data_IF_541017305550
#
_entry.id   IF_541017305550
#
_cell.length_a   1.000
_cell.length_b   1.000
_cell.length_c   1.000
_cell.angle_alpha   90.00
_cell.angle_beta   90.00
_cell.angle_gamma   90.00
#
_symmetry.space_group_name_H-M   'P 1'
#
loop_
_entity.id
_entity.type
_entity.pdbx_description
1 polymer ?
#
# COMPACT_ATOMS: atom_id res chain seq x y z
N UNK A 1 -1.30 -27.77 39.91
CA UNK A 1 -1.40 -27.79 38.67
C UNK A 1 -2.41 -26.57 38.66
N UNK A 2 -3.07 -25.39 39.11
CA UNK A 2 -4.30 -25.32 39.40
C UNK A 2 -4.77 -24.77 37.63
N UNK A 3 -5.98 -24.68 37.39
CA UNK A 3 -6.71 -24.44 35.97
C UNK A 3 -6.35 -23.01 35.46
N UNK A 4 -6.69 -22.19 36.82
CA UNK A 4 -5.96 -20.60 36.69
C UNK A 4 -4.41 -20.45 35.82
N UNK A 5 -3.73 -21.42 36.68
CA UNK A 5 -2.26 -21.13 35.95
C UNK A 5 -2.16 -21.15 34.27
N UNK A 6 -2.79 -22.44 34.13
CA UNK A 6 -2.91 -22.91 33.03
C UNK A 6 -3.99 -21.82 31.94
N UNK A 7 -4.36 -21.31 31.89
CA UNK A 7 -5.64 -20.79 31.38
C UNK A 7 -4.65 -19.04 31.04
N UNK A 8 -4.07 -18.61 32.05
CA UNK A 8 -3.10 -17.61 32.29
C UNK A 8 -1.58 -17.52 30.87
N UNK A 9 -1.54 -18.67 31.16
CA UNK A 9 -0.21 -18.91 30.52
C UNK A 9 -0.94 -19.19 28.90
N UNK A 10 -2.17 -19.51 28.84
CA UNK A 10 -2.56 -19.70 26.93
C UNK A 10 -2.97 -18.77 26.75
N UNK A 11 -3.48 -17.35 27.65
CA UNK A 11 -4.06 -16.11 27.41
C UNK A 11 -2.83 -15.21 27.45
N UNK A 12 -1.28 -15.62 27.82
CA UNK A 12 -0.06 -14.75 27.55
C UNK A 12 -0.04 -15.48 26.18
N UNK A 13 0.48 -16.64 25.82
CA UNK A 13 0.70 -17.05 24.83
C UNK A 13 -0.09 -16.50 23.48
N UNK A 14 -1.49 -16.10 23.29
CA UNK A 14 -2.54 -15.88 22.21
C UNK A 14 -2.07 -14.04 22.34
N UNK A 15 -2.05 -13.18 23.27
CA UNK A 15 -1.32 -12.35 23.68
C UNK A 15 -0.20 -12.07 22.76
N UNK A 16 1.03 -12.25 22.91
CA UNK A 16 2.08 -12.88 22.52
C UNK A 16 2.09 -12.85 21.09
N UNK A 17 1.17 -13.59 20.67
CA UNK A 17 0.72 -13.72 18.83
C UNK A 17 0.11 -12.80 18.85
N UNK A 18 -0.83 -12.28 19.14
CA UNK A 18 -1.51 -11.17 18.60
C UNK A 18 -0.16 -10.11 18.21
N UNK A 19 0.19 -9.60 19.03
CA UNK A 19 1.40 -8.41 19.17
C UNK A 19 2.60 -8.65 17.99
N UNK A 20 2.79 -10.31 17.92
CA UNK A 20 3.77 -10.15 17.22
C UNK A 20 3.12 -10.05 15.38
N UNK A 21 2.29 -10.98 15.62
CA UNK A 21 1.15 -10.69 14.14
C UNK A 21 0.73 -9.39 13.65
N UNK A 22 0.37 -8.46 14.92
CA UNK A 22 0.84 -6.91 14.36
C UNK A 22 1.44 -6.08 14.19
N UNK A 23 2.42 -6.44 14.96
CA UNK A 23 4.04 -6.08 14.37
C UNK A 23 4.56 -5.74 13.01
N UNK A 24 4.06 -7.36 12.64
CA UNK A 24 4.70 -7.61 11.10
C UNK A 24 3.73 -7.19 10.09
N UNK A 25 2.57 -7.19 10.54
CA UNK A 25 1.58 -5.94 9.95
C UNK A 25 1.84 -4.50 9.66
N UNK A 26 1.99 -4.30 10.80
CA UNK A 26 2.33 -3.01 11.06
C UNK A 26 4.07 -2.53 10.03
N UNK A 27 4.72 -3.25 9.96
CA UNK A 27 6.21 -3.19 9.91
C UNK A 27 5.55 -3.59 8.06
N UNK A 28 5.13 -4.69 7.75
CA UNK A 28 4.90 -4.91 6.16
C UNK A 28 3.90 -3.32 5.92
N UNK A 29 2.92 -2.59 6.55
CA UNK A 29 2.78 -1.36 6.05
C UNK A 29 3.25 0.16 6.16
N UNK A 30 4.48 0.43 6.48
CA UNK A 30 5.14 1.21 6.81
C UNK A 30 6.37 1.10 5.15
N UNK A 31 6.62 -0.56 5.38
CA UNK A 31 7.60 -0.43 4.05
C UNK A 31 7.35 -0.52 3.02
N UNK A 32 5.76 -1.14 2.92
CA UNK A 32 5.26 -0.95 1.58
C UNK A 32 4.89 0.79 1.10
N UNK A 33 4.83 1.24 2.06
CA UNK A 33 4.33 2.88 1.94
C UNK A 33 5.43 3.57 1.34
N UNK A 34 6.73 3.37 2.13
CA UNK A 34 8.18 3.80 1.97
C UNK A 34 8.12 3.35 0.77
N UNK A 35 8.42 2.12 -0.04
CA UNK A 35 8.66 1.98 -1.30
C UNK A 35 7.83 2.46 -2.28
N UNK A 36 6.51 2.50 -2.21
CA UNK A 36 5.47 3.29 -2.86
C UNK A 36 5.62 4.99 -3.23
N UNK A 37 6.13 5.74 -2.34
CA UNK A 37 6.35 6.29 -2.17
C UNK A 37 7.41 7.34 -2.80
N UNK A 38 8.65 6.77 -2.54
CA UNK A 38 9.78 6.25 -3.64
C UNK A 38 9.21 6.15 -4.99
N UNK A 39 8.98 4.75 -5.21
CA UNK A 39 8.63 4.59 -6.87
C UNK A 39 7.45 5.75 -7.72
N UNK A 40 6.61 6.41 -6.75
CA UNK A 40 5.48 7.68 -7.18
C UNK A 40 6.67 8.30 -7.61
N UNK A 41 7.48 9.04 -7.12
CA UNK A 41 8.22 10.01 -6.83
C UNK A 41 9.28 9.82 -8.40
N UNK A 42 9.62 8.99 -8.63
CA UNK A 42 10.60 8.37 -9.80
C UNK A 42 9.93 8.19 -10.91
N UNK A 43 8.66 7.58 -10.99
CA UNK A 43 7.91 7.15 -11.87
C UNK A 43 7.52 8.44 -12.13
N UNK A 44 6.83 9.31 -11.75
CA UNK A 44 5.87 10.98 -11.83
C UNK A 44 7.70 11.46 -12.38
N UNK A 45 8.45 11.51 -11.88
CA UNK A 45 9.55 12.35 -12.82
C UNK A 45 9.82 12.18 -14.18
N UNK A 46 10.09 10.68 -14.11
CA UNK A 46 9.98 10.00 -15.62
C UNK A 46 9.08 10.74 -16.35
N UNK A 47 7.79 10.52 -16.21
CA UNK A 47 6.78 10.35 -17.08
C UNK A 47 6.61 12.06 -17.27
N UNK A 48 6.81 12.99 -16.80
CA UNK A 48 6.53 14.15 -16.46
C UNK A 48 7.65 15.05 -17.45
N UNK A 49 9.29 14.34 -17.39
CA UNK A 49 10.08 14.67 -19.00
C UNK A 49 9.72 13.91 -19.66
N UNK A 50 8.67 13.09 -19.94
CA UNK A 50 8.61 12.18 -21.49
C UNK A 50 7.64 13.07 -21.67
N UNK A 51 6.81 13.26 -20.80
CA UNK A 51 4.95 13.41 -22.07
C UNK A 51 4.52 14.48 -21.35
N UNK A 52 5.92 15.84 -20.90
CA UNK A 52 5.23 16.88 -20.20
C UNK A 52 4.47 16.67 -19.02
N UNK A 53 4.29 17.83 -18.36
CA UNK A 53 3.50 17.81 -16.75
C UNK A 53 1.68 17.90 -16.49
N UNK A 54 1.01 17.45 -17.87
CA UNK A 54 -0.41 17.50 -17.83
C UNK A 54 -0.41 15.54 -17.84
N UNK A 55 -0.24 15.49 -18.81
CA UNK A 55 -0.08 13.96 -19.61
C UNK A 55 0.78 12.68 -18.88
N UNK A 56 2.01 13.29 -18.42
CA UNK A 56 2.70 12.64 -17.67
C UNK A 56 1.96 12.17 -16.25
N UNK A 57 1.39 13.16 -15.25
CA UNK A 57 1.17 13.21 -14.57
C UNK A 57 -0.61 11.94 -13.85
N UNK A 58 -0.74 12.38 -15.69
CA UNK A 58 -2.18 10.83 -15.45
C UNK A 58 -1.42 9.59 -15.99
N UNK A 59 -0.69 9.66 -16.84
CA UNK A 59 0.01 8.23 -17.32
C UNK A 59 0.81 7.21 -16.29
N UNK A 60 1.56 8.44 -15.09
CA UNK A 60 2.33 7.75 -14.45
C UNK A 60 1.39 7.29 -12.65
N UNK A 61 -0.12 7.59 -13.08
CA UNK A 61 -0.98 7.26 -12.08
C UNK A 61 -2.07 6.16 -12.42
N UNK A 62 -1.51 5.84 -13.88
CA UNK A 62 -2.14 4.39 -14.35
C UNK A 62 -0.99 3.40 -14.04
N UNK A 63 0.24 3.72 -14.91
CA UNK A 63 1.47 2.80 -14.54
C UNK A 63 1.33 2.42 -12.87
N UNK A 64 1.06 3.55 -12.11
CA UNK A 64 1.49 3.47 -10.46
C UNK A 64 0.13 2.40 -10.23
N UNK A 65 -1.13 2.31 -10.64
CA UNK A 65 -1.76 1.26 -10.74
C UNK A 65 -1.94 0.10 -11.09
N UNK A 66 -0.68 -0.27 -12.06
CA UNK A 66 -0.84 -1.29 -12.92
C UNK A 66 -0.03 -1.78 -11.89
N UNK A 67 1.10 -1.77 -11.36
CA UNK A 67 2.32 -1.86 -10.71
C UNK A 67 1.82 -2.24 -8.79
N UNK A 68 1.08 -1.34 -8.51
CA UNK A 68 0.75 -1.71 -7.22
C UNK A 68 -0.49 -3.25 -7.31
N UNK A 69 -1.17 -3.66 -8.63
CA UNK A 69 -1.91 -4.70 -8.39
C UNK A 69 -0.96 -5.83 -9.09
N UNK A 70 0.18 -5.54 -9.51
CA UNK A 70 1.41 -6.75 -9.65
C UNK A 70 1.66 -7.09 -8.14
N UNK A 71 2.23 -6.00 -7.84
CA UNK A 71 2.70 -5.90 -6.30
C UNK A 71 1.57 -6.44 -5.41
N UNK A 72 0.54 -6.66 -5.71
CA UNK A 72 -0.61 -6.89 -4.76
C UNK A 72 -0.42 -8.53 -5.40
N UNK A 73 -0.23 -9.31 -6.41
CA UNK A 73 -0.19 -10.53 -6.82
C UNK A 73 0.75 -11.13 -5.85
N UNK A 74 2.31 -10.58 -5.91
CA UNK A 74 3.82 -10.97 -5.67
C UNK A 74 3.66 -10.63 -4.49
N UNK A 75 3.27 -9.73 -3.38
CA UNK A 75 2.76 -9.88 -2.15
C UNK A 75 1.92 -10.50 -1.52
N UNK A 76 0.66 -11.48 -1.87
CA UNK A 76 -0.35 -11.75 -1.87
C UNK A 76 -0.46 -12.46 0.19
N UNK A 77 0.74 -13.47 0.63
CA UNK A 77 1.13 -13.45 1.65
C UNK A 77 1.57 -12.11 2.83
N UNK A 78 1.48 -11.48 2.60
CA UNK A 78 1.09 -10.31 3.65
C UNK A 78 0.20 -9.01 3.80
N UNK A 79 -0.46 -9.20 4.56
CA UNK A 79 -1.74 -8.92 4.67
C UNK A 79 -1.40 -7.26 4.95
N UNK A 80 -0.48 -6.82 5.59
CA UNK A 80 -0.24 -5.37 5.33
C UNK A 80 0.20 -4.99 4.15
N UNK A 81 0.89 -5.18 3.77
CA UNK A 81 1.25 -5.03 2.15
C UNK A 81 0.03 -4.86 1.21
N UNK A 82 -1.35 -6.06 1.17
CA UNK A 82 -2.46 -5.73 0.74
C UNK A 82 -3.41 -4.30 1.09
N UNK A 83 -3.04 -4.42 2.05
CA UNK A 83 -3.85 -3.09 2.99
C UNK A 83 -3.81 -1.88 2.53
N UNK A 84 -2.08 -1.78 2.53
CA UNK A 84 -1.54 -0.34 1.76
C UNK A 84 -2.26 -0.49 0.59
N UNK A 85 -1.93 -1.57 -0.37
CA UNK A 85 -1.44 -1.18 -1.88
C UNK A 85 -3.28 -1.15 -2.53
N UNK A 86 -4.29 -1.70 -1.72
CA UNK A 86 -5.37 -1.37 -1.73
C UNK A 86 -6.13 0.52 -1.52
N UNK A 87 -5.65 0.51 -0.43
CA UNK A 87 -5.44 1.95 0.38
C UNK A 87 -5.20 2.90 -0.96
N UNK A 88 -3.77 2.83 -1.43
CA UNK A 88 -3.08 3.04 -2.33
C UNK A 88 -3.69 3.43 -3.56
N UNK A 89 -4.21 2.71 -4.13
CA UNK A 89 -5.00 2.25 -5.65
C UNK A 89 -6.39 3.08 -5.85
N UNK A 90 -7.29 3.36 -3.94
CA UNK A 90 -8.26 4.43 -4.00
C UNK A 90 -7.81 5.38 -4.25
N UNK A 91 -6.56 5.82 -3.40
CA UNK A 91 -6.01 7.26 -3.55
C UNK A 91 -5.56 7.83 -5.13
N UNK A 92 -4.79 6.98 -5.79
CA UNK A 92 -4.26 7.74 -6.89
C UNK A 92 -5.94 7.29 -7.97
N UNK A 93 -6.67 6.34 -7.82
CA UNK A 93 -8.18 6.73 -8.58
C UNK A 93 -8.94 8.02 -8.24
N UNK A 94 -9.12 8.60 -6.96
CA UNK A 94 -9.92 9.34 -6.79
C UNK A 94 -8.93 10.76 -7.51
N UNK A 95 -7.16 10.39 -7.38
CA UNK A 95 -6.95 11.58 -7.84
C UNK A 95 -7.21 11.75 -9.62
N UNK A 96 -7.23 9.92 -10.00
CA UNK A 96 -7.27 10.44 -11.41
C UNK A 96 -8.52 10.95 -11.55
N UNK A 97 -9.48 10.19 -11.01
CA UNK A 97 -11.02 10.85 -11.49
C UNK A 97 -11.33 12.64 -11.61
N UNK A 98 -10.35 13.14 -9.98
CA UNK A 98 -10.48 14.45 -9.88
C UNK A 98 -9.24 14.98 -11.12
N UNK A 99 -8.50 14.63 -11.67
CA UNK A 99 -7.89 15.01 -12.90
C UNK A 99 -8.70 15.01 -14.04
N UNK A 100 -9.53 13.70 -14.51
CA UNK A 100 -10.80 13.64 -15.62
C UNK A 100 -11.55 14.57 -15.47
N UNK A 101 -12.24 14.52 -14.39
CA UNK A 101 -13.26 15.80 -13.91
C UNK A 101 -13.03 17.09 -14.22
N UNK A 102 -12.16 17.87 -13.83
CA UNK A 102 -11.34 19.17 -14.10
C UNK A 102 -10.94 19.59 -15.48
N UNK A 103 -11.13 18.65 -16.31
CA UNK A 103 -11.00 18.70 -18.03
C UNK A 103 -9.22 19.27 -18.06
N UNK A 104 -8.61 18.37 -17.38
CA UNK A 104 -6.96 18.26 -17.13
C UNK A 104 -6.66 18.31 -18.83
N UNK A 105 -7.52 17.48 -19.09
CA UNK A 105 -7.35 16.95 -20.77
C UNK A 105 -8.33 17.67 -21.82
N UNK A 106 -7.08 18.91 -22.15
CA UNK A 106 -7.50 19.85 -23.67
C UNK A 106 -6.99 21.24 -22.82
#
# INVERSE_FOLDING_TARGET
MDEFSVAMNEAGFYLQNLVTNVSDILGGLIISLCLMLILRSVLKSFMIQWLGPKTGNFTSGLIEMLVSILFMSLAYRNPGVIITLVGWNAAIFRQLLIQFRTGGFF
#
